data_IF_637959201135
#
_entry.id   IF_637959201135
#
_cell.length_a   1.000
_cell.length_b   1.000
_cell.length_c   1.000
_cell.angle_alpha   90.00
_cell.angle_beta   90.00
_cell.angle_gamma   90.00
#
_symmetry.space_group_name_H-M   'P 1'
#
loop_
_entity.id
_entity.type
_entity.pdbx_description
1 polymer ?
#
# COMPACT_ATOMS: atom_id res chain seq x y z
N UNK A 1 11.43 31.41 2.51
CA UNK A 1 11.20 30.74 1.49
C UNK A 1 10.29 29.65 1.72
N UNK A 2 9.16 29.35 0.98
CA UNK A 2 8.25 27.99 1.57
C UNK A 2 8.18 26.77 1.02
N UNK A 3 8.76 26.23 2.38
CA UNK A 3 8.32 24.56 2.21
C UNK A 3 7.99 23.88 3.63
N UNK A 4 7.03 22.47 2.79
CA UNK A 4 5.93 22.00 4.05
C UNK A 4 6.88 21.22 4.84
N UNK A 5 6.58 21.49 5.78
CA UNK A 5 7.24 20.72 6.62
C UNK A 5 6.26 19.36 7.49
N UNK A 6 6.71 18.04 7.31
CA UNK A 6 5.84 16.61 7.57
C UNK A 6 6.47 16.03 8.94
N UNK A 7 6.03 15.75 10.28
CA UNK A 7 6.31 15.02 10.94
C UNK A 7 5.50 13.71 10.31
N UNK A 8 6.34 12.57 10.95
CA UNK A 8 6.39 10.87 10.42
C UNK A 8 5.20 10.29 11.34
N UNK A 9 5.26 11.35 12.40
CA UNK A 9 3.70 10.59 13.54
C UNK A 9 2.68 10.60 12.63
N UNK A 10 2.73 12.16 12.10
CA UNK A 10 0.84 12.68 11.46
C UNK A 10 1.15 12.14 9.87
N UNK A 11 2.27 11.28 9.09
CA UNK A 11 2.19 10.69 8.17
C UNK A 11 1.08 9.80 7.66
N UNK A 12 0.35 10.58 6.51
CA UNK A 12 -1.22 9.69 5.98
C UNK A 12 -0.67 9.57 4.83
N UNK A 13 -0.89 7.98 4.35
CA UNK A 13 -0.57 7.28 2.76
C UNK A 13 -1.48 7.07 2.57
N UNK A 14 -1.65 6.87 1.07
CA UNK A 14 -2.96 6.36 0.61
C UNK A 14 -2.05 5.32 -0.86
N UNK A 15 -1.86 4.34 -1.04
CA UNK A 15 -1.07 3.56 -2.43
C UNK A 15 -2.43 3.63 -3.29
N UNK A 16 -3.30 4.16 -3.33
CA UNK A 16 -4.27 4.14 -4.68
C UNK A 16 -4.16 6.40 -4.98
N UNK A 17 -4.03 7.10 -3.56
CA UNK A 17 -4.45 8.47 -4.14
C UNK A 17 -4.28 8.77 -5.31
N UNK A 18 -2.79 8.58 -5.88
CA UNK A 18 -2.21 9.18 -6.59
C UNK A 18 -2.75 8.85 -8.21
N UNK A 19 -3.13 7.23 -7.98
CA UNK A 19 -2.76 6.82 -9.77
C UNK A 19 -4.00 7.40 -10.40
N UNK A 20 -3.85 7.36 -12.13
CA UNK A 20 -4.20 7.74 -12.84
C UNK A 20 -4.44 6.95 -14.23
N UNK A 21 -3.88 6.08 -13.94
CA UNK A 21 -3.63 4.36 -14.92
C UNK A 21 -3.36 3.35 -14.43
N UNK A 22 -4.45 2.67 -14.13
CA UNK A 22 -3.96 1.71 -13.50
C UNK A 22 -3.42 0.56 -13.92
N UNK A 23 -3.07 0.74 -15.51
CA UNK A 23 -2.64 -0.64 -16.34
C UNK A 23 -1.16 -0.66 -15.87
N UNK A 24 -1.02 0.93 -15.83
CA UNK A 24 1.02 1.16 -15.70
C UNK A 24 1.00 1.17 -14.40
N UNK A 25 0.06 1.55 -13.05
CA UNK A 25 0.44 1.54 -11.85
C UNK A 25 0.24 0.26 -10.71
N UNK A 26 -0.57 -0.70 -11.55
CA UNK A 26 -1.02 -1.68 -10.69
C UNK A 26 -0.08 -2.50 -10.03
N UNK A 27 0.96 -2.76 -10.88
CA UNK A 27 2.43 -3.83 -10.59
C UNK A 27 3.29 -3.09 -9.06
N UNK A 28 3.20 -1.54 -9.36
CA UNK A 28 3.72 -0.58 -8.21
C UNK A 28 2.95 -0.71 -7.20
N UNK A 29 1.64 -0.82 -7.02
CA UNK A 29 1.03 -0.56 -5.74
C UNK A 29 1.15 -2.11 -5.18
N UNK A 30 1.03 -3.47 -6.05
CA UNK A 30 1.06 -4.51 -5.60
C UNK A 30 2.34 -4.69 -5.27
N UNK A 31 3.72 -4.07 -5.94
CA UNK A 31 4.82 -3.75 -5.05
C UNK A 31 5.24 -3.31 -3.75
N UNK A 32 4.72 -2.19 -3.36
CA UNK A 32 4.20 -1.34 -2.43
C UNK A 32 3.77 -2.25 -1.72
N UNK A 33 2.74 -3.30 -1.47
CA UNK A 33 1.78 -3.98 -0.67
C UNK A 33 2.93 -5.13 -0.30
N UNK A 34 3.19 -5.61 -1.20
CA UNK A 34 4.29 -6.73 -1.01
C UNK A 34 5.48 -6.39 -0.05
N UNK A 35 5.92 -5.13 -0.46
CA UNK A 35 6.57 -4.78 0.66
C UNK A 35 6.08 -4.74 2.39
N UNK A 36 5.13 -4.16 2.15
CA UNK A 36 4.44 -3.84 3.60
C UNK A 36 4.09 -5.22 4.48
N UNK A 37 3.58 -6.01 3.66
CA UNK A 37 3.17 -7.50 4.17
C UNK A 37 4.53 -8.20 4.59
N UNK A 38 5.79 -7.84 3.76
CA UNK A 38 6.87 -8.96 4.20
C UNK A 38 8.00 -7.87 3.66
N UNK A 39 8.16 -7.26 4.18
CA UNK A 39 9.94 -6.47 4.05
C UNK A 39 11.07 -6.98 3.86
N UNK A 40 10.81 -8.64 3.94
CA UNK A 40 11.81 -9.58 4.03
C UNK A 40 11.60 -10.62 2.43
N UNK A 41 10.77 -10.20 1.65
CA UNK A 41 10.60 -10.70 0.69
C UNK A 41 10.54 -12.27 0.72
N UNK A 42 9.46 -12.67 1.68
CA UNK A 42 8.85 -14.06 1.95
C UNK A 42 7.29 -14.23 0.47
N UNK A 43 6.60 -12.95 -0.05
CA UNK A 43 5.97 -13.67 -0.87
C UNK A 43 6.30 -14.05 -2.25
N UNK A 44 5.75 -15.04 -2.30
CA UNK A 44 5.97 -15.78 -4.23
C UNK A 44 5.54 -15.16 -4.98
N UNK A 45 6.20 -15.83 -6.38
CA UNK A 45 5.22 -14.96 -7.25
C UNK A 45 3.70 -15.50 -7.36
N UNK A 46 3.49 -16.48 -6.73
CA UNK A 46 1.97 -16.45 -6.84
C UNK A 46 1.24 -15.78 -5.88
N UNK A 47 1.96 -15.61 -4.64
CA UNK A 47 1.24 -14.25 -3.90
C UNK A 47 1.47 -12.83 -4.92
N UNK A 48 2.17 -12.67 -5.68
CA UNK A 48 2.27 -11.34 -5.85
C UNK A 48 1.70 -11.49 -7.25
N UNK A 49 0.95 -12.58 -7.86
CA UNK A 49 0.19 -12.55 -8.87
C UNK A 49 -1.63 -12.29 -8.38
N UNK A 50 -1.83 -12.83 -7.16
CA UNK A 50 -3.50 -12.63 -6.12
C UNK A 50 -3.22 -11.27 -5.53
N UNK A 51 -1.94 -10.56 -5.71
CA UNK A 51 -1.73 -9.47 -4.89
C UNK A 51 -2.14 -8.53 -6.09
N UNK A 52 -1.57 -8.88 -7.03
CA UNK A 52 -2.18 -7.71 -8.40
C UNK A 52 -3.81 -7.99 -8.71
N UNK A 53 -4.21 -8.93 -8.38
CA UNK A 53 -5.86 -9.19 -8.77
C UNK A 53 -5.94 -8.36 -8.07
N UNK A 54 -5.70 -8.39 -6.36
CA UNK A 54 -7.10 -7.70 -5.22
C UNK A 54 -6.48 -6.01 -5.93
N UNK A 55 -5.35 -5.41 -5.91
CA UNK A 55 -5.19 -4.46 -6.44
C UNK A 55 -5.60 -3.80 -7.36
N UNK A 56 -5.80 -4.55 -8.51
CA UNK A 56 -6.73 -4.00 -9.81
C UNK A 56 -8.43 -3.71 -9.52
N UNK A 57 -8.62 -5.26 -8.74
CA UNK A 57 -10.27 -5.38 -8.18
C UNK A 57 -10.74 -4.09 -7.33
N UNK A 58 -9.85 -3.97 -6.64
CA UNK A 58 -9.79 -2.57 -5.44
C UNK A 58 -9.82 -1.13 -6.18
N UNK A 59 -9.05 -0.70 -7.17
CA UNK A 59 -9.31 0.30 -8.18
C UNK A 59 -10.17 0.41 -9.16
N UNK A 60 -10.70 -0.53 -9.40
CA UNK A 60 -12.07 -0.94 -10.81
C UNK A 60 -13.47 -0.52 -9.36
N UNK A 61 -13.04 -0.97 -8.72
CA UNK A 61 -14.73 -0.77 -7.75
C UNK A 61 -14.37 0.58 -7.11
N UNK A 62 -13.48 1.61 -6.65
CA UNK A 62 -13.22 3.26 -6.07
C UNK A 62 -12.15 4.17 -6.24
N UNK A 63 -11.46 3.29 -7.41
CA UNK A 63 -10.46 4.81 -8.58
C UNK A 63 -9.53 5.02 -7.09
N UNK A 64 -9.34 6.64 -7.13
CA UNK A 64 -8.34 6.95 -5.96
C UNK A 64 -8.90 7.32 -4.59
N UNK A 65 -10.21 6.61 -4.71
CA UNK A 65 -10.77 5.91 -2.83
C UNK A 65 -10.29 4.99 -2.69
N UNK A 66 -10.16 3.91 -3.19
CA UNK A 66 -9.63 2.51 -2.95
C UNK A 66 -8.52 2.83 -1.98
N UNK A 67 -8.44 2.04 -0.62
CA UNK A 67 -7.44 1.38 0.24
C UNK A 67 -7.20 -0.39 0.51
N UNK A 68 -5.80 -0.33 1.58
CA UNK A 68 -6.19 -1.49 2.15
C UNK A 68 -6.59 -2.13 1.87
N UNK A 69 -8.27 -1.55 3.45
CA UNK A 69 -9.21 -2.57 3.69
C UNK A 69 -9.47 -3.38 2.14
N UNK A 70 -9.73 -2.67 0.89
CA UNK A 70 -10.45 -3.18 -0.26
C UNK A 70 -10.02 -4.54 -0.89
N UNK A 71 -8.67 -4.34 -0.98
CA UNK A 71 -7.72 -5.39 -0.98
C UNK A 71 -7.60 -6.38 -0.09
N UNK A 72 -7.43 -6.38 0.94
CA UNK A 72 -7.57 -7.05 1.81
C UNK A 72 -9.47 -8.02 2.34
N UNK A 73 -10.18 -7.41 1.78
CA UNK A 73 -11.72 -7.46 1.73
C UNK A 73 -11.72 -8.46 0.14
N UNK A 74 -10.91 -7.96 -0.74
CA UNK A 74 -10.84 -8.82 -2.08
C UNK A 74 -9.98 -10.13 -1.60
N UNK A 75 -9.23 -10.25 -1.05
CA UNK A 75 -8.13 -11.20 -0.39
C UNK A 75 -8.85 -12.02 0.58
N UNK A 76 -9.99 -11.97 1.23
CA UNK A 76 -10.74 -12.52 1.96
C UNK A 76 -11.97 -13.33 1.03
N UNK A 77 -12.85 -12.50 0.23
CA UNK A 77 -13.29 -13.19 -0.40
C UNK A 77 -13.39 -14.14 -1.51
N UNK A 78 -11.96 -13.70 -2.34
CA UNK A 78 -11.46 -14.80 -3.03
C UNK A 78 -11.17 -16.09 -2.19
N UNK A 79 -10.48 -15.72 -1.11
CA UNK A 79 -10.13 -17.23 -0.06
C UNK A 79 -11.29 -17.91 -0.19
N UNK A 80 -12.59 -17.79 0.57
CA UNK A 80 -13.46 -18.13 0.53
C UNK A 80 -14.60 -18.36 -0.67
N UNK A 81 -14.39 -17.55 -1.77
CA UNK A 81 -14.57 -18.27 -3.10
C UNK A 81 -14.66 -20.10 -3.67
N UNK A 82 -16.45 -20.60 -4.32
CA UNK A 82 -15.63 -21.63 -5.21
C UNK A 82 -14.53 -22.02 -5.98
N UNK A 83 -14.08 -20.90 -6.90
CA UNK A 83 -13.02 -20.85 -7.52
C UNK A 83 -11.95 -21.19 -7.16
N UNK A 84 -11.43 -21.35 -5.63
CA UNK A 84 -10.40 -21.85 -5.08
C UNK A 84 -10.99 -22.62 -3.88
N UNK A 85 -11.92 -23.39 -4.07
CA UNK A 85 -12.13 -24.67 -3.17
C UNK A 85 -11.28 -25.65 -2.82
N UNK A 86 -11.48 -25.83 -4.32
CA UNK A 86 -10.14 -27.37 -4.62
C UNK A 86 -8.82 -27.00 -4.64
N UNK A 87 -8.38 -25.99 -4.37
CA UNK A 87 -6.88 -25.28 -4.38
C UNK A 87 -6.67 -25.01 -2.73
N UNK A 88 -6.15 -25.66 -1.65
CA UNK A 88 -5.99 -25.44 -0.24
C UNK A 88 -4.32 -24.68 -0.22
N UNK A 89 -3.33 -24.47 -1.38
CA UNK A 89 -2.36 -24.51 -1.39
C UNK A 89 -2.79 -22.76 -1.83
N UNK A 90 -3.79 -22.47 -2.58
CA UNK A 90 -3.98 -20.62 -2.69
C UNK A 90 -4.55 -20.01 -1.97
N UNK A 91 -5.36 -21.02 -1.40
CA UNK A 91 -5.98 -20.47 0.14
C UNK A 91 -4.82 -19.92 1.04
N UNK A 92 -4.32 -20.94 1.08
CA UNK A 92 -3.20 -20.84 2.39
C UNK A 92 -2.26 -19.42 1.81
N UNK A 93 -1.98 -18.60 0.51
CA UNK A 93 -1.41 -17.70 0.29
C UNK A 93 -2.20 -16.66 0.28
N UNK A 94 -3.51 -16.23 0.09
CA UNK A 94 -4.30 -15.54 -0.14
C UNK A 94 -4.89 -15.51 1.99
N UNK A 95 -4.93 -16.47 2.67
CA UNK A 95 -4.77 -16.17 4.14
C UNK A 95 -3.72 -15.58 4.91
N UNK A 96 -2.20 -15.79 4.49
CA UNK A 96 -1.28 -15.48 4.85
C UNK A 96 -0.84 -13.67 4.25
N UNK A 97 -1.61 -13.23 3.05
CA UNK A 97 -1.82 -11.91 3.33
C UNK A 97 -2.49 -11.05 3.75
N UNK A 98 -3.78 -11.62 3.84
CA UNK A 98 -4.67 -11.24 4.71
C UNK A 98 -4.43 -10.78 5.99
N UNK A 99 -3.10 -12.01 6.85
CA UNK A 99 -2.78 -12.06 8.17
C UNK A 99 -1.66 -10.39 7.69
N UNK A 100 -0.64 -10.52 7.20
CA UNK A 100 0.43 -9.46 6.48
C UNK A 100 -0.22 -8.81 6.60
N UNK A 101 -1.23 -8.02 5.97
CA UNK A 101 -1.91 -6.66 5.89
C UNK A 101 -2.98 -6.17 6.82
N UNK A 102 -3.68 -7.07 7.46
CA UNK A 102 -4.24 -6.98 8.41
C UNK A 102 -4.04 -5.43 9.37
N UNK A 103 -2.63 -5.42 9.80
CA UNK A 103 -2.16 -4.49 10.34
C UNK A 103 -2.25 -2.98 10.27
N UNK A 104 -2.36 -2.81 8.26
CA UNK A 104 -2.84 -1.60 7.56
C UNK A 104 -3.83 -1.13 7.56
N UNK A 105 -4.60 -2.66 7.62
CA UNK A 105 -6.55 -2.14 7.42
C UNK A 105 -6.51 -1.15 8.40
N UNK A 106 -8.19 0.09 8.38
CA UNK A 106 -8.46 0.74 9.37
C UNK A 106 -8.64 0.40 10.80
N UNK A 107 -8.40 -0.98 11.31
CA UNK A 107 -8.42 -1.58 12.37
C UNK A 107 -7.24 -1.55 12.58
N UNK A 108 -6.09 -1.81 11.91
CA UNK A 108 -4.95 -2.11 12.07
C UNK A 108 -4.13 -1.55 12.84
N UNK A 109 -3.35 -1.60 13.65
CA UNK A 109 -2.07 -1.19 14.35
C UNK A 109 -1.41 0.22 13.50
N UNK A 110 -1.46 0.33 12.25
CA UNK A 110 -0.63 1.21 11.59
C UNK A 110 -1.83 1.60 10.34
N UNK A 111 -3.15 1.46 10.38
CA UNK A 111 -4.09 1.67 9.38
C UNK A 111 -4.44 3.38 9.20
N UNK A 112 -4.04 3.85 10.69
CA UNK A 112 -3.98 5.70 10.46
C UNK A 112 -2.79 5.95 9.67
N UNK A 113 -1.70 5.27 9.49
CA UNK A 113 -0.81 5.58 8.52
C UNK A 113 -0.76 5.57 6.97
N UNK A 114 -1.82 3.99 6.85
CA UNK A 114 -1.61 3.67 4.96
C UNK A 114 -3.13 3.59 5.14
N UNK A 115 -3.82 4.02 5.19
CA UNK A 115 -5.39 4.08 4.49
C UNK A 115 -6.03 4.87 5.02
N UNK A 116 -5.79 6.49 4.72
CA UNK A 116 -6.23 7.32 4.89
C UNK A 116 -7.12 7.91 3.64
N UNK A 117 -8.12 8.68 3.64
CA UNK A 117 -8.96 8.96 2.52
C UNK A 117 -8.30 10.43 2.42
N UNK A 118 -7.21 11.36 2.83
CA UNK A 118 -6.59 12.76 2.86
C UNK A 118 -4.66 11.75 3.16
N UNK A 119 -4.31 11.81 2.00
CA UNK A 119 -2.58 11.54 2.16
C UNK A 119 -1.70 12.91 2.40
N UNK A 120 -1.24 12.66 3.05
CA UNK A 120 0.03 13.96 3.77
C UNK A 120 0.74 14.72 2.59
N UNK A 121 1.08 13.59 1.55
CA UNK A 121 2.04 14.03 0.85
C UNK A 121 1.01 14.45 -0.81
N UNK A 122 1.29 15.76 -1.17
CA UNK A 122 0.39 16.29 -2.28
C UNK A 122 1.55 16.70 -3.44
N UNK A 123 0.78 17.04 -4.51
CA UNK A 123 1.69 16.90 -5.61
C UNK A 123 2.54 18.34 -6.10
N UNK A 124 1.52 19.57 -5.37
CA UNK A 124 1.70 20.87 -5.23
C UNK A 124 2.61 21.41 -4.18
N UNK A 125 3.12 20.62 -3.59
CA UNK A 125 4.32 20.46 -2.64
C UNK A 125 6.04 20.73 -2.61
N UNK A 126 6.33 22.01 -3.45
CA UNK A 126 7.86 22.13 -3.88
C UNK A 126 8.68 22.17 -3.04
N UNK A 127 8.91 21.92 -2.14
CA UNK A 127 9.81 21.37 -0.73
C UNK A 127 9.18 20.75 0.05
N UNK A 128 9.43 19.19 0.36
CA UNK A 128 9.22 18.95 1.52
C UNK A 128 10.36 18.40 2.55
N UNK A 129 10.13 18.54 3.63
CA UNK A 129 11.61 18.44 4.91
C UNK A 129 10.05 17.44 5.79
N UNK A 130 10.96 16.27 5.64
CA UNK A 130 10.18 15.02 6.36
C UNK A 130 11.14 14.65 7.82
N UNK A 131 10.60 14.94 9.06
CA UNK A 131 11.19 14.30 10.09
C UNK A 131 10.72 12.80 10.69
N UNK A 132 11.55 12.21 10.87
CA UNK A 132 10.96 10.58 10.86
C UNK A 132 11.53 10.48 12.55
N UNK A 133 11.91 11.19 13.31
CA UNK A 133 12.84 10.83 14.72
C UNK A 133 11.36 10.07 15.48
N UNK A 134 10.14 11.01 15.59
CA UNK A 134 9.12 10.26 16.60
C UNK A 134 8.83 8.76 15.74
N UNK A 135 9.47 7.86 14.76
CA UNK A 135 8.92 6.55 14.29
C UNK A 135 10.29 5.84 14.27
N UNK A 136 11.55 6.27 15.14
CA UNK A 136 12.57 5.34 16.01
C UNK A 136 12.31 4.31 16.91
N UNK A 137 11.40 4.13 17.44
CA UNK A 137 11.17 3.10 18.09
C UNK A 137 10.43 2.42 17.87
N UNK A 138 9.63 2.25 16.50
CA UNK A 138 8.55 1.57 15.65
C UNK A 138 9.48 1.12 14.40
N UNK A 139 10.79 0.19 14.12
CA UNK A 139 11.35 -0.19 13.41
C UNK A 139 10.59 -0.60 12.25
N UNK A 140 9.49 -1.78 12.63
CA UNK A 140 8.52 -1.57 10.97
C UNK A 140 7.32 -0.99 10.76
N UNK A 141 7.23 0.25 11.59
CA UNK A 141 6.74 1.36 10.89
C UNK A 141 7.12 2.33 10.48
N UNK A 142 8.63 2.83 10.54
CA UNK A 142 9.61 3.32 10.14
C UNK A 142 9.83 2.68 8.64
N UNK A 143 10.50 1.61 8.55
CA UNK A 143 10.37 0.57 7.09
C UNK A 143 9.55 0.80 6.51
N UNK A 144 8.28 0.58 6.35
CA UNK A 144 7.04 1.05 5.90
C UNK A 144 6.86 2.39 5.21
N UNK A 145 6.69 3.31 6.04
CA UNK A 145 6.78 4.55 6.16
C UNK A 145 8.17 5.06 4.62
N UNK A 146 9.23 4.47 4.96
CA UNK A 146 10.61 4.98 4.44
C UNK A 146 10.11 4.46 2.93
N UNK A 147 9.50 2.60 2.63
CA UNK A 147 9.40 2.42 1.56
C UNK A 147 8.62 2.93 0.78
N UNK A 148 7.03 3.75 1.44
CA UNK A 148 6.08 4.53 0.95
C UNK A 148 6.68 5.81 0.05
N UNK A 149 7.70 6.46 1.23
CA UNK A 149 7.94 7.64 0.71
C UNK A 149 8.58 7.28 -0.62
N UNK A 150 9.58 6.09 -0.54
CA UNK A 150 10.43 6.11 -1.75
C UNK A 150 9.83 6.05 -2.91
N UNK A 151 8.66 5.03 -3.34
CA UNK A 151 7.59 4.74 -3.83
C UNK A 151 6.84 6.40 -4.68
N UNK A 152 6.46 7.21 -3.71
CA UNK A 152 6.13 8.38 -3.59
C UNK A 152 6.84 9.05 -4.24
N UNK A 153 8.51 9.22 -4.01
CA UNK A 153 9.35 9.98 -4.79
C UNK A 153 9.50 9.90 -6.20
N UNK A 154 9.69 8.37 -5.95
CA UNK A 154 10.27 7.49 -7.41
C UNK A 154 8.76 8.30 -8.45
N UNK A 155 7.59 8.05 -8.03
CA UNK A 155 6.26 8.37 -8.82
C UNK A 155 6.26 10.00 -9.24
N UNK A 156 6.66 10.52 -8.16
CA UNK A 156 6.52 12.33 -8.94
C UNK A 156 7.78 12.48 -10.17
N UNK A 157 8.63 11.63 -9.91
CA UNK A 157 10.33 11.92 -10.64
C UNK A 157 9.95 11.00 -11.78
N UNK A 158 9.38 10.20 -12.19
CA UNK A 158 9.04 9.47 -13.39
C UNK A 158 8.11 10.49 -14.29
N UNK A 159 6.60 11.00 -13.56
CA UNK A 159 5.91 11.50 -13.96
C UNK A 159 5.81 12.75 -14.16
N UNK A 160 6.91 13.46 -13.92
CA UNK A 160 7.50 14.78 -14.40
C UNK A 160 8.51 14.64 -15.41
N UNK A 161 8.26 13.75 -15.78
CA UNK A 161 9.61 13.40 -16.93
C UNK A 161 9.44 12.80 -18.44
N UNK A 162 7.93 13.31 -18.34
CA UNK A 162 7.30 12.37 -19.88
C UNK A 162 6.59 13.91 -19.87
#
# INVERSE_FOLDING_TARGET
MGGVYLDGETLRFNPFANITDIDQSAERVRDQLSVMASPNGNLDEVHEGLLLQAVRASWLAKENRARIDDVVDFLKNASDSEQYAGSPTIRSRLDEMIVLLDQYTANGTYGQYFNSDEPSLRDDAKMVVLELGGLEDRPSLLVAVMFSLIIYIENRMYRHAA
#
